data_IF_685450245208
#
_entry.id   IF_685450245208
#
_cell.length_a   1.000
_cell.length_b   1.000
_cell.length_c   1.000
_cell.angle_alpha   90.00
_cell.angle_beta   90.00
_cell.angle_gamma   90.00
#
_symmetry.space_group_name_H-M   'P 1'
#
loop_
_entity.id
_entity.type
_entity.pdbx_description
1 polymer ?
#
# COMPACT_ATOMS: atom_id res chain seq x y z
N UNK A 1 -14.50 -30.90 20.58
CA UNK A 1 -15.16 -29.39 20.20
C UNK A 1 -13.88 -28.22 19.59
N UNK A 2 -13.58 -28.64 18.12
CA UNK A 2 -11.96 -28.26 17.22
C UNK A 2 -13.16 -27.25 16.83
N UNK A 3 -13.00 -25.90 17.76
CA UNK A 3 -13.10 -24.26 16.81
C UNK A 3 -12.82 -24.42 14.77
N UNK A 4 -13.99 -24.49 14.03
CA UNK A 4 -13.10 -24.20 12.78
C UNK A 4 -13.39 -23.17 12.53
N UNK A 5 -12.60 -22.23 12.98
CA UNK A 5 -12.67 -21.01 12.06
C UNK A 5 -11.94 -20.80 10.95
N UNK A 6 -12.94 -20.43 9.70
CA UNK A 6 -12.11 -20.43 8.36
C UNK A 6 -10.88 -19.74 8.82
N UNK A 7 -10.04 -20.42 8.39
CA UNK A 7 -8.25 -19.30 7.97
C UNK A 7 -8.59 -18.35 7.18
N UNK A 8 -8.66 -17.23 7.61
CA UNK A 8 -8.79 -16.11 6.72
C UNK A 8 -8.00 -15.99 5.81
N UNK A 9 -7.96 -16.22 4.13
CA UNK A 9 -7.10 -17.24 3.39
C UNK A 9 -6.60 -15.97 3.10
N UNK A 10 -5.21 -15.57 3.02
CA UNK A 10 -4.17 -14.50 3.04
C UNK A 10 -4.55 -14.49 1.75
N UNK A 11 -4.87 -12.74 1.17
CA UNK A 11 -4.91 -12.72 -0.21
C UNK A 11 -3.13 -12.56 -0.62
N UNK A 12 -2.63 -13.51 -1.75
CA UNK A 12 -1.36 -13.55 -2.36
C UNK A 12 -0.95 -12.37 -2.68
N UNK A 13 0.07 -11.68 -2.53
CA UNK A 13 0.54 -10.72 -3.55
C UNK A 13 -0.31 -8.91 -3.20
N UNK A 14 -0.63 -9.17 -1.70
CA UNK A 14 -1.61 -7.40 -1.93
C UNK A 14 -0.05 -6.90 -0.64
N UNK A 15 0.80 -6.10 -1.51
CA UNK A 15 1.83 -5.09 -0.70
C UNK A 15 0.80 -3.71 -0.17
N UNK A 16 1.14 -3.22 0.32
CA UNK A 16 0.68 -1.41 0.97
C UNK A 16 1.65 -0.54 0.65
N UNK A 17 1.29 0.28 -0.84
CA UNK A 17 2.21 1.84 -0.85
C UNK A 17 1.94 2.43 0.28
N UNK A 18 2.99 3.05 1.12
CA UNK A 18 2.80 4.15 2.09
C UNK A 18 2.34 5.25 0.91
N UNK A 19 1.46 6.00 2.22
CA UNK A 19 1.21 7.46 1.83
C UNK A 19 2.03 8.25 1.01
N UNK A 20 3.07 8.10 1.63
CA UNK A 20 4.44 8.96 1.32
C UNK A 20 4.93 8.69 0.20
N UNK A 21 5.48 7.75 -0.46
CA UNK A 21 5.75 6.88 -1.42
C UNK A 21 5.22 7.40 -2.41
N UNK A 22 3.45 6.96 -2.17
CA UNK A 22 3.00 7.26 -3.59
C UNK A 22 2.75 8.99 -3.69
N UNK A 23 3.18 9.54 -2.87
CA UNK A 23 2.82 11.27 -3.07
C UNK A 23 4.06 11.36 -4.05
N UNK A 24 5.50 10.82 -2.90
CA UNK A 24 6.49 10.97 -3.73
C UNK A 24 6.67 10.58 -5.55
N UNK A 25 6.20 9.51 -5.71
CA UNK A 25 5.79 9.23 -7.00
C UNK A 25 5.64 9.54 -7.88
N UNK A 26 4.19 9.93 -7.28
CA UNK A 26 3.28 10.76 -8.23
C UNK A 26 3.41 12.04 -8.46
N UNK A 27 4.06 12.30 -7.74
CA UNK A 27 4.55 13.85 -7.86
C UNK A 27 3.54 15.04 -6.67
N UNK A 28 2.68 14.46 -6.12
CA UNK A 28 1.41 15.32 -5.49
C UNK A 28 1.94 15.18 -4.12
N UNK A 29 1.06 15.74 -3.31
CA UNK A 29 1.15 15.92 -2.02
C UNK A 29 -0.06 15.88 -1.56
N UNK A 30 -0.41 15.23 0.15
CA UNK A 30 -1.11 14.37 0.92
C UNK A 30 -2.46 14.83 0.55
N UNK A 31 -2.91 16.00 0.79
CA UNK A 31 -4.16 16.94 0.18
C UNK A 31 -4.76 16.69 -1.05
N UNK A 32 -3.88 16.39 -1.92
CA UNK A 32 -4.35 15.92 -3.37
C UNK A 32 -4.36 14.42 -3.57
N UNK A 33 -3.39 13.91 -2.86
CA UNK A 33 -4.35 12.11 -2.49
C UNK A 33 -5.50 11.97 -1.98
N UNK A 34 -5.88 12.98 -0.90
CA UNK A 34 -7.28 12.87 -0.48
C UNK A 34 -8.23 13.47 -1.27
N UNK A 35 -8.10 14.28 -1.97
CA UNK A 35 -8.85 14.62 -2.90
C UNK A 35 -9.38 13.45 -3.70
N UNK A 36 -8.27 13.31 -4.43
CA UNK A 36 -8.11 11.34 -4.86
C UNK A 36 -9.17 10.69 -4.77
N UNK A 37 -9.02 10.08 -3.18
CA UNK A 37 -9.83 9.38 -2.53
C UNK A 37 -11.29 9.64 -2.57
N UNK A 38 -11.39 10.76 -1.93
CA UNK A 38 -13.17 11.62 -2.23
C UNK A 38 -13.74 11.43 -3.23
N UNK A 39 -12.53 11.52 -4.81
CA UNK A 39 -13.59 11.35 -6.09
C UNK A 39 -13.65 10.31 -6.47
N UNK A 40 -13.16 8.86 -5.64
CA UNK A 40 -12.84 7.63 -5.55
C UNK A 40 -11.99 7.13 -7.01
N UNK A 41 -10.79 7.82 -7.10
CA UNK A 41 -9.73 7.26 -8.19
C UNK A 41 -8.36 6.84 -7.03
N UNK A 42 -8.38 6.75 -6.16
CA UNK A 42 -7.91 5.59 -5.21
C UNK A 42 -8.67 5.24 -3.85
N UNK A 43 -8.19 4.32 -3.54
CA UNK A 43 -8.23 4.14 -2.42
C UNK A 43 -7.61 3.69 -1.45
N UNK A 44 -8.08 4.47 0.04
CA UNK A 44 -7.11 4.67 1.11
C UNK A 44 -7.32 3.41 1.82
N UNK A 45 -6.12 3.22 2.69
CA UNK A 45 -6.17 2.49 3.69
C UNK A 45 -5.90 3.21 4.82
N UNK A 46 -6.91 3.05 6.27
CA UNK A 46 -6.46 4.32 7.35
C UNK A 46 -6.15 2.66 8.80
N UNK A 47 -5.45 3.20 9.17
CA UNK A 47 -4.69 3.39 10.44
C UNK A 47 -4.83 3.98 11.86
N UNK A 48 -6.09 3.62 12.68
CA UNK A 48 -6.24 5.05 13.87
C UNK A 48 -6.58 6.56 13.10
N UNK A 49 -7.48 6.36 11.95
CA UNK A 49 -8.26 7.29 11.65
C UNK A 49 -7.11 7.84 10.41
N UNK A 50 -6.02 7.90 10.36
CA UNK A 50 -5.10 8.23 9.38
C UNK A 50 -4.43 7.63 8.12
N UNK A 51 -4.69 8.10 7.19
CA UNK A 51 -4.22 7.26 5.67
C UNK A 51 -3.02 6.49 5.66
N UNK A 52 -2.54 5.65 6.27
CA UNK A 52 -1.31 4.88 5.84
C UNK A 52 -1.29 4.37 4.32
N UNK A 53 -1.94 4.08 3.79
CA UNK A 53 -1.16 3.50 2.17
C UNK A 53 -2.38 3.10 1.44
N UNK A 54 -1.70 2.67 0.40
CA UNK A 54 -2.74 2.05 -0.88
C UNK A 54 -2.53 0.72 -1.28
N UNK A 55 -3.65 -0.07 -1.79
CA UNK A 55 -3.33 -1.72 -2.20
C UNK A 55 -2.54 -1.28 -3.46
N UNK A 56 -1.17 -2.04 -3.86
CA UNK A 56 -0.41 -2.25 -4.88
C UNK A 56 -1.11 -2.63 -6.11
N UNK A 57 -1.80 -3.25 -5.99
CA UNK A 57 -3.27 -4.23 -7.02
C UNK A 57 -4.22 -3.40 -7.90
N UNK A 58 -4.31 -2.09 -6.50
CA UNK A 58 -5.83 -1.32 -7.10
C UNK A 58 -4.54 0.41 -7.68
N UNK A 59 -3.33 0.65 -7.77
CA UNK A 59 -2.69 1.69 -8.19
C UNK A 59 -3.51 2.18 -9.32
N UNK A 60 -3.91 3.30 -9.42
CA UNK A 60 -4.75 3.58 -10.83
C UNK A 60 -3.59 3.85 -11.94
N UNK A 61 -3.87 3.95 -13.41
CA UNK A 61 -2.71 4.00 -13.96
C UNK A 61 -2.73 5.32 -14.31
N UNK A 62 -1.08 5.85 -14.89
CA UNK A 62 -1.15 7.17 -15.49
C UNK A 62 -2.22 7.77 -15.84
N UNK A 63 -2.92 7.08 -16.80
CA UNK A 63 -3.90 7.82 -17.85
C UNK A 63 -5.61 7.99 -16.59
N UNK A 64 -5.63 7.58 -15.95
CA UNK A 64 -6.89 7.57 -15.09
C UNK A 64 -6.33 8.93 -14.46
N UNK A 65 -5.10 9.05 -13.83
CA UNK A 65 -4.67 9.66 -12.81
C UNK A 65 -4.45 11.27 -13.92
N UNK A 66 -4.28 11.01 -15.15
CA UNK A 66 -4.50 12.29 -16.01
C UNK A 66 -5.76 13.14 -15.73
N UNK A 67 -6.79 11.95 -16.57
CA UNK A 67 -8.20 11.86 -16.10
C UNK A 67 -8.40 12.65 -14.94
N UNK A 68 -7.78 12.70 -13.50
CA UNK A 68 -8.06 13.29 -12.35
C UNK A 68 -7.49 14.70 -12.33
N UNK A 69 -6.65 14.91 -13.60
CA UNK A 69 -5.59 16.37 -13.32
C UNK A 69 -4.53 16.12 -12.53
N UNK A 70 -4.01 15.07 -12.49
CA UNK A 70 -2.86 14.62 -11.60
C UNK A 70 -1.76 14.76 -13.02
N UNK A 71 -0.71 15.55 -13.73
CA UNK A 71 0.49 14.98 -14.36
C UNK A 71 1.45 14.21 -13.78
N UNK A 72 1.73 12.61 -13.73
CA UNK A 72 2.34 11.66 -13.15
C UNK A 72 3.56 11.49 -14.10
N UNK A 73 4.79 11.14 -13.20
CA UNK A 73 5.48 10.44 -14.61
C UNK A 73 5.23 8.79 -15.05
N UNK A 74 5.72 8.77 -16.61
CA UNK A 74 5.05 7.85 -17.20
C UNK A 74 5.63 6.40 -16.64
N UNK A 75 6.67 6.73 -15.44
CA UNK A 75 7.55 5.66 -15.42
C UNK A 75 7.02 5.89 -13.48
N UNK A 76 6.01 6.39 -13.21
CA UNK A 76 5.88 6.27 -11.56
C UNK A 76 5.12 5.48 -10.91
N UNK A 77 4.55 4.27 -11.42
CA UNK A 77 4.73 2.94 -11.08
C UNK A 77 5.71 2.22 -10.90
N UNK A 78 7.10 2.16 -11.60
CA UNK A 78 8.13 1.69 -11.56
C UNK A 78 8.83 2.44 -10.60
N UNK A 79 8.76 3.37 -10.04
CA UNK A 79 8.58 4.07 -9.10
C UNK A 79 8.94 3.70 -7.72
N UNK A 80 7.59 3.04 -7.22
CA UNK A 80 6.85 2.54 -6.36
C UNK A 80 7.13 0.86 -5.60
N UNK A 81 7.99 0.45 -6.99
CA UNK A 81 8.78 -0.95 -6.68
C UNK A 81 10.25 -0.26 -5.83
N UNK A 82 10.04 -0.41 -4.28
CA UNK A 82 10.75 -0.64 -3.67
C UNK A 82 12.05 -1.56 -3.91
N UNK A 83 13.07 -1.18 -4.33
CA UNK A 83 14.47 -2.00 -4.59
C UNK A 83 14.27 -2.57 -2.75
N UNK A 84 13.53 -3.55 -2.47
CA UNK A 84 13.83 -4.68 -1.83
C UNK A 84 15.34 -4.63 -1.48
N UNK A 85 16.51 -4.12 -0.85
CA UNK A 85 17.52 -5.03 -0.94
C UNK A 85 17.23 -6.70 -0.86
N UNK A 86 18.19 -7.34 -1.77
CA UNK A 86 17.74 -8.99 -1.88
C UNK A 86 18.03 -9.76 -0.32
N UNK A 87 18.11 -8.72 0.50
CA UNK A 87 18.41 -9.15 1.73
C UNK A 87 17.37 -8.85 2.82
N UNK A 88 16.45 -8.45 2.03
CA UNK A 88 14.99 -8.17 3.44
C UNK A 88 14.32 -9.22 3.43
N UNK A 89 14.77 -10.49 3.14
CA UNK A 89 13.95 -11.51 3.29
C UNK A 89 14.36 -11.70 5.05
N UNK A 90 13.12 -11.49 5.81
CA UNK A 90 13.27 -11.27 7.64
C UNK A 90 13.84 -13.16 7.66
N UNK A 91 14.85 -13.18 8.19
CA UNK A 91 15.78 -14.10 8.21
C UNK A 91 14.98 -14.97 9.17
N UNK A 92 14.37 -16.12 8.93
CA UNK A 92 13.63 -16.82 10.59
C UNK A 92 13.88 -16.91 11.97
N UNK A 93 15.43 -16.21 12.12
CA UNK A 93 16.10 -16.00 13.39
C UNK A 93 15.58 -14.61 13.71
N UNK A 94 15.21 -13.50 13.10
CA UNK A 94 14.39 -12.47 13.31
C UNK A 94 12.78 -12.85 14.07
N UNK A 95 12.01 -13.92 13.42
CA UNK A 95 10.64 -14.64 13.97
C UNK A 95 10.61 -14.46 15.27
N UNK A 96 11.38 -14.26 16.31
CA UNK A 96 10.84 -14.09 17.53
C UNK A 96 10.15 -13.86 18.20
N UNK A 97 8.57 -13.88 17.73
CA UNK A 97 7.54 -13.30 18.31
C UNK A 97 7.63 -14.36 19.37
N UNK A 98 7.41 -14.10 20.56
CA UNK A 98 7.36 -14.41 21.90
C UNK A 98 6.17 -13.99 22.09
N UNK A 99 4.97 -15.35 21.83
CA UNK A 99 3.59 -15.26 22.28
C UNK A 99 3.73 -15.18 23.83
N UNK A 100 3.52 -13.61 24.36
CA UNK A 100 3.71 -13.83 25.90
C UNK A 100 1.73 -13.37 25.48
N UNK A 101 1.08 -14.80 25.80
CA UNK A 101 -0.25 -14.72 27.31
C UNK A 101 0.25 -14.81 28.22
N UNK A 102 0.13 -13.57 28.64
CA UNK A 102 -0.06 -13.42 30.52
C UNK A 102 -1.77 -13.02 30.55
#
# INVERSE_FOLDING_TARGET
>A
MTDHRPRKQVLPGTGVVLVHDFCRAAGIDQPRLLALAEAGVVSLLYRRGEPLGLFDDRLPPTAELGEAGVDVPQDYLSRLRYDLPDDATPRPEDASWTMGWD
#
